data_IF_855257571914
#
_entry.id   IF_855257571914
#
_cell.length_a   1.000
_cell.length_b   1.000
_cell.length_c   1.000
_cell.angle_alpha   90.00
_cell.angle_beta   90.00
_cell.angle_gamma   90.00
#
_symmetry.space_group_name_H-M   'P 1'
#
loop_
_entity.id
_entity.type
_entity.pdbx_description
1 polymer ?
#
# COMPACT_ATOMS: atom_id res chain seq x y z
N UNK A 1 67.80 44.21 -1.38
CA UNK A 1 66.19 44.48 -1.65
C UNK A 1 65.95 44.44 -2.81
N UNK A 2 66.00 43.87 -4.07
CA UNK A 2 66.05 43.84 -5.19
C UNK A 2 65.02 42.68 -5.66
N UNK A 3 64.15 43.50 -6.95
CA UNK A 3 62.84 42.60 -7.59
C UNK A 3 63.16 41.75 -8.39
N UNK A 4 62.24 40.67 -8.33
CA UNK A 4 62.43 39.82 -8.94
C UNK A 4 61.11 39.80 -10.31
N UNK A 5 61.39 39.55 -11.83
CA UNK A 5 60.51 39.39 -12.91
C UNK A 5 59.10 38.66 -12.80
N UNK A 6 58.33 39.54 -13.15
CA UNK A 6 57.29 38.98 -13.94
C UNK A 6 57.31 37.38 -14.62
N UNK A 7 56.33 36.77 -14.85
CA UNK A 7 56.46 35.87 -16.46
C UNK A 7 55.03 36.04 -16.14
N UNK A 8 54.23 35.98 -17.47
CA UNK A 8 52.84 35.92 -17.88
C UNK A 8 52.24 34.38 -18.00
N UNK A 9 51.12 34.28 -17.78
CA UNK A 9 50.65 32.52 -18.18
C UNK A 9 49.02 33.16 -18.45
N UNK A 10 48.25 33.41 -19.34
CA UNK A 10 47.44 32.54 -19.71
C UNK A 10 46.03 33.07 -19.28
N UNK A 11 44.79 33.47 -19.97
CA UNK A 11 43.75 34.12 -19.37
C UNK A 11 42.71 33.18 -18.95
N UNK A 12 41.88 33.87 -18.07
CA UNK A 12 40.69 32.77 -17.49
C UNK A 12 39.81 32.36 -18.79
N UNK A 13 39.86 31.24 -18.90
CA UNK A 13 38.79 30.86 -19.51
C UNK A 13 37.38 30.53 -18.81
N UNK A 14 36.32 31.59 -18.85
CA UNK A 14 35.04 31.31 -18.66
C UNK A 14 34.69 30.52 -19.93
N UNK A 15 34.71 29.48 -19.37
CA UNK A 15 33.01 28.36 -20.20
C UNK A 15 32.47 27.66 -18.69
N UNK A 16 31.12 28.65 -19.21
CA UNK A 16 30.43 27.70 -17.96
C UNK A 16 29.49 26.85 -18.92
N UNK A 17 30.34 25.69 -18.27
CA UNK A 17 29.40 23.96 -18.81
C UNK A 17 27.94 23.96 -17.62
N UNK A 18 27.60 24.10 -18.29
CA UNK A 18 26.06 24.29 -17.43
C UNK A 18 26.09 22.76 -16.48
N UNK A 19 25.70 23.17 -14.82
CA UNK A 19 25.74 21.91 -14.30
C UNK A 19 24.43 20.98 -14.75
N UNK A 20 24.58 20.10 -15.34
CA UNK A 20 23.01 18.83 -15.68
C UNK A 20 22.88 19.04 -13.98
N UNK A 21 21.47 19.26 -13.35
CA UNK A 21 21.00 19.34 -12.48
C UNK A 21 21.02 17.53 -11.96
N UNK A 22 22.18 17.38 -11.06
CA UNK A 22 22.09 15.60 -10.95
C UNK A 22 20.03 15.42 -10.41
N UNK A 23 19.70 14.18 -11.35
CA UNK A 23 18.88 13.73 -10.82
C UNK A 23 19.25 13.15 -9.59
N UNK A 24 18.55 12.82 -8.87
CA UNK A 24 18.60 12.73 -7.43
C UNK A 24 17.73 11.55 -7.90
N UNK A 25 18.09 10.10 -8.19
CA UNK A 25 17.62 9.05 -8.74
C UNK A 25 16.65 8.71 -7.86
N UNK A 26 15.19 8.61 -7.87
CA UNK A 26 14.73 8.32 -6.74
C UNK A 26 14.81 7.07 -6.86
N UNK A 27 14.94 6.76 -5.25
CA UNK A 27 14.91 5.41 -4.57
C UNK A 27 13.87 4.70 -4.73
N UNK A 28 13.43 4.22 -6.23
CA UNK A 28 12.15 3.36 -5.93
C UNK A 28 12.11 2.18 -4.96
N UNK A 29 11.75 2.94 -3.47
CA UNK A 29 11.43 1.95 -2.14
C UNK A 29 10.35 0.74 -2.80
N UNK A 30 10.74 -0.21 -2.49
CA UNK A 30 9.91 -1.63 -3.51
C UNK A 30 8.84 -1.62 -2.28
N UNK A 31 7.50 -1.11 -3.08
CA UNK A 31 5.82 -0.96 -2.03
C UNK A 31 6.28 -2.32 -1.14
N UNK A 32 6.16 -2.83 -0.17
CA UNK A 32 6.48 -3.46 1.09
C UNK A 32 4.85 -3.99 1.11
N UNK A 33 4.05 -4.97 0.18
CA UNK A 33 2.53 -5.09 0.79
C UNK A 33 2.43 -6.14 1.94
N UNK A 34 1.88 -5.56 3.32
CA UNK A 34 1.27 -5.82 4.21
C UNK A 34 0.68 -7.28 4.06
N UNK A 35 -0.02 -7.64 3.17
CA UNK A 35 -0.25 -9.24 3.19
C UNK A 35 -0.04 -9.51 1.45
N UNK A 36 0.06 -11.42 1.88
CA UNK A 36 -0.01 -11.86 0.43
C UNK A 36 -0.86 -11.67 -0.62
N UNK A 37 -0.94 -11.73 -1.53
CA UNK A 37 -2.50 -12.29 -2.76
C UNK A 37 -3.29 -13.01 -2.29
N UNK A 38 -3.14 -13.73 -1.88
CA UNK A 38 -3.85 -15.07 -1.30
C UNK A 38 -4.80 -14.51 -0.05
N UNK A 39 -3.61 -13.53 0.95
CA UNK A 39 -4.47 -13.10 1.71
C UNK A 39 -5.83 -11.82 1.62
N UNK A 40 -5.29 -11.10 0.56
CA UNK A 40 -6.09 -10.27 0.08
C UNK A 40 -7.51 -10.65 -0.59
N UNK A 41 -7.40 -11.83 -1.31
CA UNK A 41 -8.66 -13.11 -1.95
C UNK A 41 -9.64 -12.79 -0.42
N UNK A 42 -9.18 -13.51 0.50
CA UNK A 42 -9.82 -13.75 1.75
C UNK A 42 -10.40 -13.26 2.35
N UNK A 43 -9.66 -11.60 2.15
CA UNK A 43 -10.15 -10.13 2.71
C UNK A 43 -11.34 -9.75 2.00
N UNK A 44 -11.10 -9.87 0.33
CA UNK A 44 -11.99 -9.09 0.06
C UNK A 44 -13.50 -10.25 0.24
N UNK A 45 -13.16 -11.42 0.26
CA UNK A 45 -14.44 -12.18 0.64
C UNK A 45 -15.13 -12.21 1.35
N UNK A 46 -14.22 -11.79 2.92
CA UNK A 46 -14.96 -11.48 3.90
C UNK A 46 -15.51 -10.19 3.99
N UNK A 47 -15.36 -9.03 3.02
CA UNK A 47 -16.32 -8.03 2.72
C UNK A 47 -17.63 -8.08 2.35
N UNK A 48 -17.73 -9.48 1.03
CA UNK A 48 -18.45 -9.60 0.48
C UNK A 48 -19.86 -10.10 1.36
N UNK A 49 -19.24 -11.36 2.37
CA UNK A 49 -19.92 -12.09 3.30
C UNK A 49 -20.61 -11.07 4.40
N UNK A 50 -20.25 -9.93 4.94
CA UNK A 50 -20.06 -8.43 5.90
C UNK A 50 -21.31 -7.95 4.73
N UNK A 51 -21.28 -7.66 3.73
CA UNK A 51 -22.01 -6.83 2.91
C UNK A 51 -23.58 -7.86 2.45
N UNK A 52 -23.41 -8.84 2.71
CA UNK A 52 -24.26 -9.82 2.36
C UNK A 52 -25.10 -10.13 3.73
N UNK A 53 -25.08 -10.19 4.35
CA UNK A 53 -25.60 -9.78 6.00
C UNK A 53 -25.74 -9.03 6.71
N UNK A 54 -26.02 -7.91 5.87
CA UNK A 54 -26.50 -6.18 5.88
C UNK A 54 -27.59 -6.11 4.70
N UNK A 55 -27.42 -7.03 3.66
CA UNK A 55 -28.34 -7.31 2.53
C UNK A 55 -29.20 -7.80 3.19
N UNK A 56 -29.33 -9.29 3.68
CA UNK A 56 -30.20 -9.70 4.21
C UNK A 56 -31.00 -8.99 5.69
N UNK A 57 -30.07 -8.08 6.33
CA UNK A 57 -30.65 -7.52 7.15
C UNK A 57 -31.99 -6.67 5.97
N UNK A 58 -31.51 -6.30 5.63
CA UNK A 58 -32.27 -4.92 5.14
C UNK A 58 -33.77 -5.56 4.48
N UNK A 59 -34.28 -4.40 4.10
CA UNK A 59 -36.19 -5.11 3.85
C UNK A 59 -36.97 -4.71 4.68
N UNK A 60 -37.76 -4.27 4.27
CA UNK A 60 -38.94 -3.94 5.36
C UNK A 60 -40.23 -4.72 5.55
N UNK A 61 -40.47 -5.07 5.04
CA UNK A 61 -41.72 -6.64 4.91
C UNK A 61 -42.27 -7.26 5.86
N UNK A 62 -40.64 -7.82 7.26
CA UNK A 62 -41.10 -8.04 8.33
C UNK A 62 -40.09 -8.28 8.71
N UNK A 63 -39.78 -7.29 9.71
CA UNK A 63 -38.77 -6.87 11.15
C UNK A 63 -37.97 -8.15 11.56
N UNK A 64 -39.35 -8.73 12.01
CA UNK A 64 -39.03 -9.92 12.82
C UNK A 64 -39.38 -11.33 12.14
N UNK A 65 -38.96 -11.13 11.38
CA UNK A 65 -38.18 -12.71 11.13
C UNK A 65 -36.97 -13.06 11.32
N UNK A 66 -36.72 -14.25 11.64
CA UNK A 66 -35.48 -15.32 12.16
C UNK A 66 -34.58 -15.19 11.48
N UNK A 67 -34.72 -14.40 9.62
CA UNK A 67 -33.15 -14.66 9.42
C UNK A 67 -33.18 -13.03 9.68
N UNK A 68 -33.68 -12.34 9.80
CA UNK A 68 -32.87 -10.74 10.45
C UNK A 68 -32.48 -10.38 11.50
N UNK A 69 -33.54 -11.12 12.97
CA UNK A 69 -32.69 -11.31 13.93
C UNK A 69 -31.61 -12.02 14.10
N UNK A 70 -31.67 -13.05 13.35
CA UNK A 70 -30.86 -14.44 14.12
C UNK A 70 -29.86 -14.45 13.32
N UNK A 71 -30.34 -14.93 11.59
CA UNK A 71 -29.29 -15.35 10.96
C UNK A 71 -28.14 -14.40 10.24
N UNK A 72 -29.08 -13.36 10.01
CA UNK A 72 -28.05 -11.82 9.46
C UNK A 72 -27.02 -11.36 10.07
N UNK A 73 -27.14 -11.38 11.18
CA UNK A 73 -26.23 -10.61 12.97
C UNK A 73 -25.07 -11.92 12.30
N UNK A 74 -25.58 -13.20 12.43
CA UNK A 74 -24.69 -14.67 12.26
C UNK A 74 -23.28 -14.26 11.22
N UNK A 75 -24.53 -14.01 9.92
CA UNK A 75 -23.25 -13.68 9.03
C UNK A 75 -22.21 -12.91 8.96
N UNK A 76 -23.23 -12.02 9.50
CA UNK A 76 -21.98 -10.40 9.45
C UNK A 76 -20.34 -10.78 10.79
N UNK A 77 -20.94 -11.18 11.85
CA UNK A 77 -19.93 -11.79 12.77
C UNK A 77 -19.09 -12.63 11.93
N UNK A 78 -19.70 -13.82 11.17
CA UNK A 78 -18.75 -15.09 10.36
C UNK A 78 -17.99 -13.91 9.47
N UNK A 79 -18.88 -12.76 8.86
CA UNK A 79 -17.60 -12.09 7.96
C UNK A 79 -16.63 -11.53 8.50
N UNK A 80 -16.87 -11.12 9.44
CA UNK A 80 -15.66 -10.09 10.29
C UNK A 80 -14.88 -11.60 11.22
N UNK A 81 -15.33 -12.94 11.67
CA UNK A 81 -14.30 -13.75 11.80
C UNK A 81 -13.20 -13.98 10.84
N UNK A 82 -13.79 -13.89 9.52
CA UNK A 82 -13.15 -14.61 8.39
C UNK A 82 -12.10 -13.00 8.04
N UNK A 83 -12.71 -11.88 7.68
CA UNK A 83 -11.86 -11.18 7.82
C UNK A 83 -10.44 -10.87 9.25
N UNK A 84 -10.59 -11.26 10.46
CA UNK A 84 -9.43 -11.03 11.04
C UNK A 84 -8.87 -12.51 10.69
N UNK A 85 -9.53 -13.54 10.24
CA UNK A 85 -8.77 -15.08 9.95
C UNK A 85 -7.85 -13.94 8.82
N UNK A 86 -8.33 -13.65 7.69
CA UNK A 86 -7.43 -13.34 6.45
C UNK A 86 -5.99 -11.88 6.86
N UNK A 87 -6.25 -11.56 8.11
CA UNK A 87 -5.46 -10.21 8.81
C UNK A 87 -4.48 -10.93 9.33
N UNK A 88 -4.45 -11.68 9.91
CA UNK A 88 -3.73 -13.17 10.75
C UNK A 88 -2.87 -14.32 10.06
N UNK A 89 -4.10 -14.46 9.49
CA UNK A 89 -2.81 -15.38 8.08
C UNK A 89 -1.50 -15.08 8.06
N UNK A 90 -0.74 -15.93 8.56
CA UNK A 90 0.44 -15.74 7.79
C UNK A 90 0.87 -15.63 6.80
N UNK A 91 1.82 -14.86 5.49
CA UNK A 91 2.04 -14.65 4.19
C UNK A 91 2.84 -16.20 4.17
N UNK A 92 2.04 -17.18 3.11
CA UNK A 92 2.71 -18.42 3.25
C UNK A 92 3.52 -17.68 1.95
N UNK A 93 5.02 -17.60 2.44
CA UNK A 93 5.66 -17.47 1.05
C UNK A 93 6.11 -18.65 0.58
N UNK A 94 5.72 -19.25 -0.64
CA UNK A 94 6.49 -20.49 -1.19
C UNK A 94 8.07 -19.78 -1.76
N UNK A 95 8.84 -20.54 -1.03
CA UNK A 95 10.44 -20.09 -1.66
C UNK A 95 10.23 -21.68 -2.71
N UNK A 96 10.11 -21.03 -3.25
CA UNK A 96 10.66 -21.78 -4.77
C UNK A 96 12.16 -21.46 -4.97
#
# INVERSE_FOLDING_TARGET
MAQQPFKPTAPVKNTTAAAKPAYKATETKPVSFIFDKGNYRLLIISIAVVALGFILMSGTTDIYSNTKIVIAPLVVLGGFALGFFAIFKKPSVKVD
#
